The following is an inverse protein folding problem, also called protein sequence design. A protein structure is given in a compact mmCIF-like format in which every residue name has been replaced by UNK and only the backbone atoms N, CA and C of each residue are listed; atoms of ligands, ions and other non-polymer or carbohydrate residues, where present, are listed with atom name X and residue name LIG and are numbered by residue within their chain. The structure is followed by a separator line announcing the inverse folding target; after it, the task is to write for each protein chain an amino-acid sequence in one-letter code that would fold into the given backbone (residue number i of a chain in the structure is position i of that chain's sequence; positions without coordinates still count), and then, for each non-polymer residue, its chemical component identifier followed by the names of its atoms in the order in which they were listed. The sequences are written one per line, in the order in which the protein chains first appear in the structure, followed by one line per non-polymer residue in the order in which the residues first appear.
data_IF_088522816730
#
_entry.id   IF_088522816730
#
_cell.length_a   1.000
_cell.length_b   1.000
_cell.length_c   1.000
_cell.angle_alpha   90.00
_cell.angle_beta   90.00
_cell.angle_gamma   90.00
#
_symmetry.space_group_name_H-M   'P 1'
#
loop_
_entity.id
_entity.type
_entity.pdbx_description
1 polymer ?
#
# COMPACT_ATOMS: atom_id res chain seq x y z
N UNK A 1 10.24 29.90 -55.68
CA UNK A 1 9.95 29.54 -54.49
C UNK A 1 9.14 30.58 -53.88
N UNK A 2 8.37 30.61 -53.59
CA UNK A 2 7.55 31.64 -52.68
C UNK A 2 7.94 32.13 -51.28
N UNK A 3 9.01 33.47 -50.88
CA UNK A 3 9.18 33.61 -49.54
C UNK A 3 8.30 33.79 -48.42
N UNK A 4 7.96 33.31 -48.10
CA UNK A 4 7.46 33.68 -46.71
C UNK A 4 7.94 34.84 -46.15
N UNK A 5 7.62 36.00 -45.95
CA UNK A 5 7.64 37.22 -45.28
C UNK A 5 6.89 37.06 -43.85
N UNK A 6 7.50 36.55 -43.51
CA UNK A 6 6.96 37.03 -41.92
C UNK A 6 6.63 38.27 -41.01
N UNK A 7 5.93 38.55 -41.42
CA UNK A 7 5.18 39.73 -40.68
C UNK A 7 5.47 39.49 -39.06
N UNK A 8 6.04 41.22 -38.75
CA UNK A 8 5.92 40.69 -37.19
C UNK A 8 4.53 41.12 -36.54
N UNK A 9 4.21 39.98 -35.55
CA UNK A 9 2.96 39.75 -35.10
C UNK A 9 2.83 40.85 -34.11
N UNK A 10 1.54 41.27 -33.89
CA UNK A 10 1.08 42.50 -33.07
C UNK A 10 1.20 41.91 -31.72
N UNK A 11 0.81 43.08 -30.80
CA UNK A 11 0.62 42.18 -29.65
C UNK A 11 -0.39 41.39 -29.02
N UNK A 12 -1.26 41.49 -29.59
CA UNK A 12 -2.68 40.38 -29.54
C UNK A 12 -2.59 38.74 -29.77
N UNK A 13 -1.70 39.22 -31.00
CA UNK A 13 -1.01 37.84 -31.78
C UNK A 13 -0.22 37.02 -31.14
N UNK A 14 0.52 37.81 -30.25
CA UNK A 14 1.87 37.23 -29.54
C UNK A 14 1.53 36.95 -28.41
N UNK A 15 0.89 37.64 -27.56
CA UNK A 15 -0.42 37.07 -26.29
C UNK A 15 -0.97 35.89 -26.91
N UNK A 16 -1.47 35.74 -28.23
CA UNK A 16 -2.52 34.35 -28.35
C UNK A 16 -1.50 33.32 -28.26
N UNK A 17 -0.40 33.98 -29.34
CA UNK A 17 0.85 32.45 -29.27
C UNK A 17 0.93 32.26 -27.96
N UNK A 18 1.46 33.17 -27.00
CA UNK A 18 1.80 32.79 -25.77
C UNK A 18 1.03 31.76 -25.13
N UNK A 19 -0.55 32.12 -25.02
CA UNK A 19 -1.40 31.57 -24.36
C UNK A 19 -1.65 30.04 -24.66
N UNK A 20 -1.71 29.80 -26.06
CA UNK A 20 -1.82 28.97 -26.78
C UNK A 20 -0.68 27.62 -26.16
N UNK A 21 0.61 28.17 -26.35
CA UNK A 21 1.60 27.52 -25.75
C UNK A 21 1.49 27.21 -24.53
N UNK A 22 0.76 28.14 -23.71
CA UNK A 22 0.74 27.74 -22.04
C UNK A 22 -0.24 26.95 -21.99
N UNK A 23 -1.70 26.67 -22.76
CA UNK A 23 -2.22 25.63 -22.74
C UNK A 23 -1.89 24.22 -23.23
N UNK A 24 -0.98 24.59 -24.42
CA UNK A 24 -0.49 23.21 -24.72
C UNK A 24 0.60 22.39 -24.02
N UNK A 25 1.12 23.45 -23.52
CA UNK A 25 2.17 22.97 -22.02
C UNK A 25 1.68 22.22 -20.90
N UNK A 26 0.21 23.20 -20.62
CA UNK A 26 -0.54 22.43 -19.40
C UNK A 26 -0.61 21.20 -19.66
N UNK A 27 -1.57 20.77 -20.84
CA UNK A 27 -2.60 19.89 -21.74
C UNK A 27 -1.10 18.64 -21.90
N UNK A 28 -0.08 18.70 -21.85
CA UNK A 28 0.98 18.01 -22.42
C UNK A 28 2.03 17.54 -21.19
N UNK A 29 1.27 18.08 -19.79
CA UNK A 29 1.70 17.12 -18.82
C UNK A 29 0.41 15.88 -18.36
N UNK A 30 0.27 15.04 -18.37
CA UNK A 30 -0.39 14.25 -18.26
C UNK A 30 -0.86 13.89 -16.76
N UNK A 31 -2.64 13.87 -16.05
CA UNK A 31 -2.82 13.73 -15.02
C UNK A 31 -1.86 12.47 -14.33
N UNK A 32 -1.64 12.68 -12.90
CA UNK A 32 -0.77 11.59 -12.66
C UNK A 32 -1.46 10.66 -11.98
N UNK A 33 -1.12 9.72 -13.55
CA UNK A 33 -2.09 8.18 -13.35
C UNK A 33 -0.72 7.37 -12.72
N UNK A 34 -1.56 6.56 -11.72
CA UNK A 34 -0.86 5.47 -11.09
C UNK A 34 -0.85 4.58 -11.77
N UNK A 35 0.08 3.71 -12.65
CA UNK A 35 -0.06 2.35 -13.17
C UNK A 35 0.32 1.18 -11.76
N UNK A 36 -0.26 0.21 -11.56
CA UNK A 36 -0.08 -0.39 -10.53
C UNK A 36 -0.23 -2.10 -12.10
N UNK A 37 0.67 -2.26 -12.51
CA UNK A 37 1.71 -3.20 -13.14
C UNK A 37 2.05 -4.47 -12.31
N UNK A 38 2.33 -4.69 -11.42
CA UNK A 38 3.14 -5.50 -10.54
C UNK A 38 2.59 -6.24 -8.90
N UNK A 39 3.60 -7.00 -8.78
CA UNK A 39 3.24 -7.17 -7.51
C UNK A 39 5.26 -7.79 -6.57
N UNK A 40 5.12 -7.51 -5.36
CA UNK A 40 6.50 -8.03 -4.79
C UNK A 40 6.12 -9.17 -3.59
N UNK A 41 6.56 -10.19 -3.65
CA UNK A 41 6.10 -11.55 -2.50
C UNK A 41 7.28 -11.18 -1.26
N UNK A 42 7.07 -10.51 -0.31
CA UNK A 42 7.90 -10.40 1.19
C UNK A 42 7.66 -10.88 2.66
N UNK A 43 8.80 -12.25 3.29
CA UNK A 43 8.23 -12.86 3.76
C UNK A 43 7.54 -11.40 5.35
N UNK A 44 6.89 -11.79 5.74
CA UNK A 44 6.23 -10.80 7.20
C UNK A 44 6.46 -11.81 8.07
N UNK A 45 7.27 -11.49 8.88
CA UNK A 45 7.72 -11.86 10.56
C UNK A 45 6.87 -10.98 11.31
N UNK A 46 5.77 -12.14 12.29
CA UNK A 46 4.61 -11.18 13.07
C UNK A 46 5.43 -12.10 14.52
N UNK A 47 5.66 -11.11 15.79
CA UNK A 47 5.98 -11.15 16.76
C UNK A 47 4.86 -10.90 17.74
N UNK A 48 3.98 -11.80 18.51
CA UNK A 48 3.40 -11.79 19.65
C UNK A 48 4.11 -11.73 20.84
N UNK A 49 3.58 -10.67 21.91
CA UNK A 49 3.72 -10.70 22.76
C UNK A 49 2.71 -10.67 23.78
N UNK A 50 3.09 -10.97 25.37
CA UNK A 50 2.54 -10.57 26.45
C UNK A 50 2.39 -9.28 26.68
N UNK A 51 2.04 -7.90 26.44
CA UNK A 51 1.99 -6.19 27.10
C UNK A 51 2.66 -6.12 28.29
N UNK A 52 1.66 -7.00 29.11
CA UNK A 52 1.91 -7.16 30.42
C UNK A 52 3.50 -7.68 30.72
N UNK A 53 3.51 -8.56 30.51
CA UNK A 53 5.16 -9.72 30.47
C UNK A 53 5.99 -9.30 30.23
N UNK A 54 5.98 -8.90 28.81
CA UNK A 54 6.93 -8.73 28.11
C UNK A 54 7.48 -10.08 27.31
N UNK A 55 6.60 -11.53 27.46
CA UNK A 55 6.92 -12.61 27.32
C UNK A 55 6.38 -12.99 25.74
N UNK A 56 7.31 -14.11 25.20
CA UNK A 56 6.56 -14.22 23.89
C UNK A 56 5.12 -15.11 24.14
N UNK A 57 4.36 -15.39 22.95
CA UNK A 57 2.88 -15.93 23.08
C UNK A 57 2.87 -16.72 21.84
N UNK A 58 3.33 -18.25 22.24
CA UNK A 58 3.14 -19.36 21.46
C UNK A 58 1.71 -19.69 20.82
N UNK A 59 1.35 -20.40 20.05
CA UNK A 59 0.26 -20.80 19.05
C UNK A 59 -1.03 -20.20 18.91
N UNK A 60 -0.54 -18.54 18.94
CA UNK A 60 -1.09 -17.21 18.59
C UNK A 60 -1.36 -18.13 16.87
N UNK A 61 -2.56 -17.56 16.77
CA UNK A 61 -3.54 -17.23 15.05
C UNK A 61 -2.69 -16.19 15.09
N UNK A 62 -2.25 -16.16 13.69
CA UNK A 62 -2.17 -14.59 13.02
C UNK A 62 -2.53 -14.87 11.64
N UNK A 63 -3.15 -13.63 10.93
CA UNK A 63 -3.59 -14.20 10.05
C UNK A 63 -3.38 -12.15 9.16
N UNK A 64 -3.17 -12.53 7.59
CA UNK A 64 -2.65 -11.35 7.06
C UNK A 64 -3.96 -11.46 5.96
N UNK A 65 -4.64 -10.03 5.83
CA UNK A 65 -5.18 -9.71 4.82
C UNK A 65 -4.96 -8.31 4.18
N UNK A 66 -5.93 -8.14 2.91
CA UNK A 66 -6.25 -7.23 2.47
C UNK A 66 -7.31 -5.88 3.29
N UNK A 67 -6.99 -4.77 3.55
CA UNK A 67 -8.07 -3.82 3.74
C UNK A 67 -7.29 -2.62 3.45
N UNK A 68 -8.31 -2.02 2.35
CA UNK A 68 -7.84 -0.66 1.78
C UNK A 68 -7.74 0.11 3.07
N UNK A 69 -6.83 1.64 2.62
CA UNK A 69 -6.75 2.60 3.38
C UNK A 69 -7.99 3.58 3.24
N UNK A 70 -8.51 3.73 4.62
CA UNK A 70 -10.10 5.05 5.27
C UNK A 70 -10.15 5.90 4.67
N UNK A 71 -10.33 5.58 3.05
CA UNK A 71 -10.38 6.98 2.56
C UNK A 71 -12.01 6.81 1.61
N UNK A 72 -12.91 7.68 1.65
CA UNK A 72 -14.30 7.21 0.93
C UNK A 72 -14.59 6.26 1.38
N UNK A 73 -15.09 5.68 2.96
CA UNK A 73 -15.68 4.53 3.21
C UNK A 73 -16.86 4.83 2.53
N UNK A 74 -17.41 4.52 1.40
CA UNK A 74 -18.53 4.26 0.96
C UNK A 74 -19.18 3.08 1.67
N UNK A 75 -20.55 2.70 2.18
CA UNK A 75 -21.06 2.13 2.70
C UNK A 75 -20.89 0.47 1.92
N UNK A 76 -20.98 0.12 3.08
CA UNK A 76 -20.83 -1.88 2.65
C UNK A 76 -21.89 -1.83 1.59
N UNK A 77 -22.37 -1.25 1.51
CA UNK A 77 -24.06 -1.58 0.27
C UNK A 77 -23.48 -0.28 -1.07
N UNK A 78 -22.83 0.41 -1.03
CA UNK A 78 -22.33 1.26 -2.54
C UNK A 78 -21.07 0.65 -2.92
N UNK A 79 -20.50 -0.51 -2.10
CA UNK A 79 -19.05 -1.04 -2.73
C UNK A 79 -18.93 -2.37 -2.19
N UNK A 80 -19.98 -3.33 -2.43
CA UNK A 80 -19.70 -4.53 -1.61
C UNK A 80 -18.67 -5.83 -2.20
N UNK A 81 -17.72 -5.41 -3.24
CA UNK A 81 -16.83 -5.77 -3.27
C UNK A 81 -15.80 -5.90 -2.75
N UNK A 82 -15.57 -4.44 -2.32
CA UNK A 82 -14.69 -3.97 -1.41
C UNK A 82 -14.62 -4.80 -0.29
N UNK A 83 -15.39 -5.27 0.40
CA UNK A 83 -15.75 -5.83 1.45
C UNK A 83 -15.72 -7.59 1.40
N UNK A 84 -15.87 -8.10 0.45
CA UNK A 84 -16.24 -9.66 -0.34
C UNK A 84 -14.97 -9.91 0.39
N UNK A 85 -15.48 -10.70 1.66
CA UNK A 85 -14.63 -11.92 2.48
C UNK A 85 -13.61 -12.62 1.41
N UNK A 86 -13.88 -13.18 -0.14
CA UNK A 86 -13.17 -13.81 -0.24
C UNK A 86 -11.74 -13.03 -1.34
N UNK A 87 -11.80 -11.99 -1.48
CA UNK A 87 -10.96 -10.87 -2.38
C UNK A 87 -10.00 -10.39 -0.60
N UNK A 88 -10.58 -10.20 0.41
CA UNK A 88 -9.83 -10.26 1.54
C UNK A 88 -9.22 -11.01 2.65
N UNK A 89 -9.58 -12.58 2.65
CA UNK A 89 -9.32 -13.68 3.18
C UNK A 89 -8.22 -14.23 2.07
N UNK A 90 -7.12 -13.68 1.87
CA UNK A 90 -5.95 -14.82 1.42
C UNK A 90 -5.42 -16.02 2.56
N UNK A 91 -6.30 -17.26 1.35
CA UNK A 91 -5.79 -18.35 2.14
C UNK A 91 -4.74 -18.82 3.01
N UNK A 92 -3.68 -18.31 1.96
CA UNK A 92 -1.69 -18.06 1.81
C UNK A 92 -1.36 -17.14 3.13
N UNK A 93 -2.92 -16.16 3.67
CA UNK A 93 -2.04 -15.38 4.73
C UNK A 93 -2.23 -16.10 5.84
N UNK A 94 -2.37 -17.05 6.43
CA UNK A 94 -2.59 -17.66 7.86
C UNK A 94 -1.03 -18.45 8.53
N UNK A 95 -0.89 -17.96 9.56
CA UNK A 95 0.04 -18.82 10.15
C UNK A 95 -0.16 -18.81 11.71
N UNK A 96 0.74 -19.46 13.05
CA UNK A 96 0.06 -19.67 14.06
C UNK A 96 1.64 -19.41 14.90
N UNK A 97 2.17 -19.09 15.59
CA UNK A 97 3.11 -18.51 16.38
C UNK A 97 3.85 -19.59 16.98
N UNK A 98 5.43 -19.34 17.16
CA UNK A 98 5.88 -21.01 17.37
C UNK A 98 6.52 -20.66 18.97
N UNK A 99 7.28 -20.75 19.62
CA UNK A 99 7.68 -21.03 20.90
C UNK A 99 8.38 -19.60 21.23
N UNK A 100 9.07 -18.67 20.45
CA UNK A 100 9.55 -17.79 20.70
C UNK A 100 8.43 -16.38 20.28
N UNK A 101 7.03 -16.77 20.21
CA UNK A 101 6.09 -15.99 19.70
C UNK A 101 6.26 -15.57 18.17
N UNK A 102 6.74 -16.26 17.42
CA UNK A 102 7.50 -15.79 16.06
C UNK A 102 6.38 -16.30 15.50
N UNK A 103 5.61 -15.52 14.22
CA UNK A 103 4.80 -16.77 12.91
C UNK A 103 5.55 -15.94 11.66
N UNK A 104 5.85 -16.68 10.72
CA UNK A 104 6.21 -16.13 8.97
C UNK A 104 4.91 -16.34 8.41
N UNK A 105 4.47 -15.27 7.55
CA UNK A 105 4.00 -15.10 6.44
C UNK A 105 4.51 -14.48 5.43
N UNK A 106 4.12 -15.47 4.32
CA UNK A 106 4.65 -14.93 2.52
C UNK A 106 3.18 -14.39 2.11
N UNK A 107 3.63 -13.04 2.06
CA UNK A 107 2.42 -12.10 1.53
C UNK A 107 3.32 -11.48 0.00
N UNK A 108 1.66 -11.57 -0.47
CA UNK A 108 2.57 -10.72 -2.10
C UNK A 108 1.59 -9.35 -2.07
N UNK A 109 2.52 -8.01 -2.30
CA UNK A 109 1.99 -6.97 -1.64
C UNK A 109 1.98 -6.28 -3.63
N UNK A 110 0.93 -5.83 -3.97
CA UNK A 110 0.48 -4.96 -5.07
C UNK A 110 1.87 -3.55 -5.37
N UNK A 111 2.22 -3.54 -6.47
CA UNK A 111 3.43 -2.28 -6.85
C UNK A 111 2.82 -1.59 -7.40
N UNK A 112 2.95 -0.47 -7.46
CA UNK A 112 2.40 1.01 -7.87
C UNK A 112 3.95 1.74 -8.59
N UNK A 113 3.59 2.76 -9.31
CA UNK A 113 4.90 3.62 -9.71
C UNK A 113 3.35 4.69 -10.35
N UNK A 114 4.42 5.87 -10.52
CA UNK A 114 3.45 6.88 -11.42
C UNK A 114 4.64 7.75 -12.09
N UNK A 115 4.31 8.59 -13.07
CA UNK A 115 5.42 9.20 -13.70
C UNK A 115 5.89 10.55 -13.04
N UNK A 116 5.29 10.97 -11.62
CA UNK A 116 6.09 12.01 -11.02
C UNK A 116 6.59 11.05 -10.23
N UNK A 117 6.80 10.02 -9.70
CA UNK A 117 7.31 8.82 -9.07
C UNK A 117 7.55 7.68 -9.54
N UNK A 118 8.38 7.49 -10.66
CA UNK A 118 9.02 6.29 -11.58
C UNK A 118 9.22 5.15 -10.71
N UNK A 119 9.76 5.38 -9.72
CA UNK A 119 10.46 4.20 -8.64
C UNK A 119 8.88 3.91 -7.94
N UNK A 120 9.43 2.00 -8.56
CA UNK A 120 8.36 1.09 -7.76
C UNK A 120 8.05 0.98 -6.57
N UNK A 121 6.78 1.38 -5.96
CA UNK A 121 6.61 0.84 -4.25
C UNK A 121 5.83 0.22 -4.10
N UNK A 122 5.87 -0.60 -2.88
CA UNK A 122 5.02 -1.62 -2.74
C UNK A 122 3.98 -0.86 -1.54
N UNK A 123 2.32 -1.67 -1.86
CA UNK A 123 1.25 -1.05 -1.21
C UNK A 123 1.29 -1.67 0.06
N UNK A 124 1.95 -1.21 1.18
CA UNK A 124 1.99 -1.99 2.44
C UNK A 124 0.52 -1.47 3.25
N UNK A 125 0.63 -0.43 2.84
CA UNK A 125 -0.44 0.05 4.00
C UNK A 125 -2.45 -0.43 3.63
N UNK A 126 -1.83 -1.43 2.62
CA UNK A 126 -3.37 -2.15 2.44
C UNK A 126 -3.58 -3.30 3.01
N UNK A 127 -2.14 -3.91 3.82
CA UNK A 127 -1.94 -5.37 4.49
C UNK A 127 -1.92 -5.21 5.52
N UNK A 128 -2.85 -6.13 6.49
CA UNK A 128 -3.84 -5.90 8.09
C UNK A 128 -3.25 -7.28 8.24
N UNK A 129 -2.36 -7.43 9.53
CA UNK A 129 -2.12 -8.44 10.47
C UNK A 129 -3.37 -8.60 11.40
N UNK A 130 -4.19 -9.53 11.80
CA UNK A 130 -4.98 -9.95 12.69
C UNK A 130 -4.31 -11.19 13.34
N UNK A 131 -4.41 -10.99 14.94
CA UNK A 131 -3.83 -12.10 15.92
C UNK A 131 -4.71 -12.27 17.16
N UNK A 132 -4.87 -13.50 17.47
CA UNK A 132 -5.71 -14.15 18.20
C UNK A 132 -4.92 -15.10 19.40
N UNK A 133 -5.12 -15.09 20.56
CA UNK A 133 -4.50 -16.32 20.74
C UNK A 133 -5.45 -16.08 22.94
N UNK A 134 -5.49 -17.72 22.89
CA UNK A 134 -6.17 -17.82 23.97
C UNK A 134 -5.99 -17.20 25.49
N UNK A 135 -7.03 -16.76 26.01
CA UNK A 135 -7.19 -15.31 26.95
C UNK A 135 -6.28 -14.21 26.51
N UNK A 136 -6.58 -13.84 25.75
CA UNK A 136 -5.90 -12.39 25.11
C UNK A 136 -6.99 -11.46 24.00
N UNK A 137 -7.26 -10.65 24.27
CA UNK A 137 -8.30 -9.55 23.62
C UNK A 137 -7.33 -9.87 21.96
N UNK A 138 -8.05 -9.88 21.07
CA UNK A 138 -7.67 -10.34 19.60
C UNK A 138 -7.30 -8.40 19.62
N UNK A 139 -6.07 -8.85 18.26
CA UNK A 139 -5.51 -7.23 17.54
C UNK A 139 -5.74 -7.47 16.22
N UNK A 140 -5.79 -6.05 15.51
CA UNK A 140 -5.54 -5.87 14.30
C UNK A 140 -5.19 -4.85 13.95
N UNK A 141 -3.55 -5.09 13.08
CA UNK A 141 -2.92 -3.85 12.89
C UNK A 141 -2.06 -3.97 11.46
N UNK A 142 -2.00 -2.80 11.02
CA UNK A 142 -1.50 -2.78 9.73
C UNK A 142 -0.14 -3.13 9.76
N UNK A 143 0.28 -3.41 8.51
CA UNK A 143 1.72 -3.59 8.68
C UNK A 143 2.51 -3.05 8.58
N UNK A 144 2.61 -1.56 7.61
CA UNK A 144 3.16 -0.31 7.77
C UNK A 144 2.17 0.89 7.09
N UNK A 145 2.25 2.16 7.65
CA UNK A 145 1.18 3.18 6.93
C UNK A 145 1.68 3.30 5.50
N UNK A 146 2.77 3.33 5.35
CA UNK A 146 3.79 4.39 3.98
C UNK A 146 3.87 3.12 3.12
N UNK A 147 3.97 3.05 2.04
CA UNK A 147 4.39 2.28 1.31
C UNK A 147 5.85 2.57 0.53
N UNK A 148 6.77 1.04 0.34
CA UNK A 148 8.03 1.76 0.11
C UNK A 148 8.57 1.11 -0.86
N UNK A 149 10.05 1.43 -1.30
CA UNK A 149 10.37 1.07 -2.50
C UNK A 149 10.66 -0.27 -2.39
N UNK A 150 10.65 -0.88 -4.15
CA UNK A 150 10.52 -2.49 -3.83
C UNK A 150 12.26 -2.71 -3.54
N UNK A 151 12.91 -1.92 -4.11
CA UNK A 151 14.66 -2.58 -3.71
C UNK A 151 14.81 -2.28 -2.68
N UNK A 152 14.54 -1.51 -1.72
CA UNK A 152 14.42 -1.56 0.04
C UNK A 152 14.39 -2.76 0.81
N UNK A 153 12.55 -3.27 0.15
CA UNK A 153 12.39 -4.36 0.74
C UNK A 153 12.76 -5.78 0.05
N UNK A 154 13.64 -5.68 -0.83
CA UNK A 154 14.08 -6.94 -1.12
C UNK A 154 15.63 -6.99 -0.82
N UNK A 155 16.39 -5.77 -0.56
CA UNK A 155 17.29 -5.49 0.13
C UNK A 155 17.06 -6.20 1.95
N UNK A 156 15.99 -5.91 2.27
CA UNK A 156 15.42 -6.16 3.83
C UNK A 156 15.30 -7.62 3.89
N UNK A 157 14.63 -8.16 2.58
CA UNK A 157 14.25 -9.35 2.83
C UNK A 157 13.29 -9.84 3.19
N UNK A 158 13.01 -9.21 4.69
CA UNK A 158 11.69 -9.78 5.49
C UNK A 158 10.92 -8.55 6.23
N UNK A 159 9.39 -8.16 6.43
CA UNK A 159 9.06 -6.97 6.91
C UNK A 159 8.66 -7.12 8.60
N UNK A 160 9.39 -6.78 9.56
CA UNK A 160 8.70 -7.56 10.89
C UNK A 160 7.44 -6.47 11.44
N UNK A 161 6.79 -7.44 12.09
CA UNK A 161 4.97 -6.33 12.49
C UNK A 161 5.44 -7.10 14.52
N UNK A 162 5.34 -6.21 14.95
CA UNK A 162 5.69 -6.49 16.38
C UNK A 162 4.18 -5.79 17.40
N UNK A 163 3.69 -7.41 17.90
CA UNK A 163 1.97 -6.98 18.33
C UNK A 163 2.22 -7.47 19.62
N UNK A 164 1.72 -6.92 20.94
CA UNK A 164 1.52 -6.69 22.10
C UNK A 164 0.23 -7.20 22.37
N UNK A 165 -0.34 -8.30 23.27
CA UNK A 165 -1.78 -8.94 23.18
C UNK A 165 -1.91 -8.38 25.05
N UNK A 166 -3.28 -7.71 25.37
CA UNK A 166 -3.43 -7.79 26.45
C UNK A 166 -4.26 -9.17 27.22
N UNK A 167 -3.85 -9.80 28.08
CA UNK A 167 -5.36 -10.45 29.30
C UNK A 167 -6.55 -9.84 29.05
N UNK A 168 -7.17 -11.00 28.48
CA UNK A 168 -8.81 -10.81 28.77
C UNK A 168 -9.29 -10.91 30.18
N UNK A 169 -9.64 -10.07 30.94
CA UNK A 169 -10.48 -9.71 32.24
C UNK A 169 -11.57 -10.79 32.97
#
# INVERSE_FOLDING_TARGET
MAWLRLRMPTLIELLAIIAIVAVIAALLIPPAKWGGSGSIRIPVRVLVFDASRGTPIANARVAMFYAPPLHDMKWLEESPDLYDSTNRARHDGVGTTDADGAAVIEYEFATLASYNNPTWRARLQSAWVHVQADGFGGAVIPVRYESEPTAKLRDQKELLVTIGLTPER
#
